data_IF_086432165819
#
_entry.id   IF_086432165819
#
_cell.length_a   1.000
_cell.length_b   1.000
_cell.length_c   1.000
_cell.angle_alpha   90.00
_cell.angle_beta   90.00
_cell.angle_gamma   90.00
#
_symmetry.space_group_name_H-M   'P 1'
#
loop_
_entity.id
_entity.type
_entity.pdbx_description
1 polymer ?
#
# COMPACT_ATOMS: atom_id res chain seq x y z
N UNK A 1 33.14 8.41 39.77
CA UNK A 1 32.25 7.86 38.90
C UNK A 1 31.84 6.50 39.63
N UNK A 2 30.59 6.58 40.28
CA UNK A 2 29.97 4.91 40.87
C UNK A 2 29.54 4.47 39.69
N UNK A 3 29.88 3.05 39.96
CA UNK A 3 29.79 1.86 39.06
C UNK A 3 28.15 1.93 38.87
N UNK A 4 27.83 1.78 39.59
CA UNK A 4 25.87 2.06 39.08
C UNK A 4 25.11 3.10 38.35
N UNK A 5 25.93 4.10 38.49
CA UNK A 5 25.43 5.38 36.78
C UNK A 5 25.97 4.48 35.80
N UNK A 6 27.17 4.26 35.24
CA UNK A 6 27.28 3.59 34.26
C UNK A 6 26.34 2.32 34.18
N UNK A 7 25.80 1.25 34.95
CA UNK A 7 25.15 0.46 34.38
C UNK A 7 23.69 1.18 34.00
N UNK A 8 23.26 1.87 34.60
CA UNK A 8 21.73 3.23 34.23
C UNK A 8 22.11 3.57 33.32
N UNK A 9 22.81 4.22 32.33
CA UNK A 9 23.44 4.35 31.07
C UNK A 9 23.80 3.48 29.51
N UNK A 10 23.89 2.43 30.00
CA UNK A 10 23.88 1.17 29.85
C UNK A 10 22.40 0.90 28.92
N UNK A 11 21.32 0.67 29.70
CA UNK A 11 19.97 0.71 29.45
C UNK A 11 19.20 1.44 28.56
N UNK A 12 19.48 2.51 28.41
CA UNK A 12 19.06 3.50 27.54
C UNK A 12 19.65 3.43 25.87
N UNK A 13 20.43 2.47 25.97
CA UNK A 13 20.86 2.33 24.51
C UNK A 13 20.20 1.13 23.79
N UNK A 14 19.36 0.40 24.34
CA UNK A 14 18.38 -0.84 24.09
C UNK A 14 16.98 -0.60 23.34
N UNK A 15 16.90 0.78 23.02
CA UNK A 15 15.32 1.01 22.65
C UNK A 15 15.09 1.35 20.87
N UNK A 16 16.06 1.02 20.46
CA UNK A 16 16.03 0.65 19.01
C UNK A 16 15.56 -0.60 18.17
N UNK A 17 14.13 -0.64 17.80
CA UNK A 17 14.00 -1.56 17.50
C UNK A 17 14.41 -1.33 15.85
N UNK A 18 15.02 -2.58 15.35
CA UNK A 18 15.36 -2.17 13.70
C UNK A 18 14.37 -2.69 13.20
N UNK A 19 14.12 -1.62 12.42
CA UNK A 19 12.86 -1.97 11.75
C UNK A 19 13.40 -3.02 10.49
N UNK A 20 11.88 -3.74 10.52
CA UNK A 20 12.56 -4.82 9.71
C UNK A 20 12.73 -4.38 8.09
N UNK A 21 13.96 -5.00 7.57
CA UNK A 21 14.46 -4.39 6.12
C UNK A 21 13.12 -5.07 5.56
N UNK A 22 12.75 -3.89 4.46
CA UNK A 22 11.55 -5.11 3.19
C UNK A 22 12.38 -5.58 2.39
N UNK A 23 12.35 -6.91 2.03
CA UNK A 23 12.74 -7.42 0.82
C UNK A 23 13.11 -6.68 0.05
N UNK A 24 13.81 -7.03 -0.90
CA UNK A 24 14.60 -7.06 -2.44
C UNK A 24 13.30 -6.88 -3.31
N UNK A 25 12.85 -6.33 -4.18
CA UNK A 25 11.45 -6.72 -5.24
C UNK A 25 9.74 -6.15 -4.41
N UNK A 26 10.27 -5.74 -3.23
CA UNK A 26 9.00 -5.41 -2.57
C UNK A 26 8.95 -4.07 -2.13
N UNK A 27 7.78 -3.91 -2.58
CA UNK A 27 7.44 -2.61 -2.49
C UNK A 27 7.47 -2.12 -1.54
N UNK A 28 7.95 -0.58 -0.93
CA UNK A 28 7.66 0.24 0.19
C UNK A 28 6.20 0.35 1.06
N UNK A 29 5.32 0.64 2.16
CA UNK A 29 4.39 0.35 2.61
C UNK A 29 3.91 2.13 1.70
N UNK A 30 4.54 2.65 1.09
CA UNK A 30 3.51 4.14 0.85
C UNK A 30 3.46 3.98 -0.36
N UNK A 31 4.30 3.21 -1.26
CA UNK A 31 4.32 2.99 -2.81
C UNK A 31 2.82 2.08 -2.61
N UNK A 32 3.24 0.75 -2.37
CA UNK A 32 1.98 0.13 -2.07
C UNK A 32 0.80 0.66 -2.06
N UNK A 33 0.86 0.96 -0.47
CA UNK A 33 -0.73 1.73 -0.99
C UNK A 33 -1.10 3.25 -1.59
N UNK A 34 -0.26 3.93 -2.24
CA UNK A 34 -0.60 4.55 -3.77
C UNK A 34 -1.14 3.84 -4.26
N UNK A 35 -0.62 2.88 -5.16
CA UNK A 35 -0.79 1.67 -5.89
C UNK A 35 -2.20 0.50 -5.36
N UNK A 36 -2.57 0.59 -4.54
CA UNK A 36 -3.51 -0.26 -3.87
C UNK A 36 -4.86 0.86 -3.98
N UNK A 37 -4.77 1.38 -3.74
CA UNK A 37 -5.17 3.04 -3.80
C UNK A 37 -6.03 3.30 -5.39
N UNK A 38 -4.89 3.51 -6.12
CA UNK A 38 -5.71 2.92 -7.62
C UNK A 38 -6.11 2.26 -8.12
N UNK A 39 -5.92 0.89 -7.83
CA UNK A 39 -6.46 -0.45 -8.19
C UNK A 39 -7.66 -0.48 -7.38
N UNK A 40 -7.94 -0.24 -6.67
CA UNK A 40 -9.49 -0.38 -5.96
C UNK A 40 -10.15 0.95 -6.36
N UNK A 41 -9.70 2.01 -6.74
CA UNK A 41 -10.82 2.74 -7.20
C UNK A 41 -10.81 2.46 -8.84
N UNK A 42 -10.14 1.52 -9.61
CA UNK A 42 -10.20 1.05 -10.73
C UNK A 42 -10.91 -0.12 -10.88
N UNK A 43 -11.17 -0.81 -9.53
CA UNK A 43 -12.38 -1.65 -9.46
C UNK A 43 -13.75 -1.40 -9.31
N UNK A 44 -13.56 -0.40 -8.53
CA UNK A 44 -15.22 0.59 -8.02
C UNK A 44 -15.60 1.25 -9.67
N UNK A 45 -14.84 1.22 -10.74
CA UNK A 45 -15.16 1.35 -11.77
C UNK A 45 -15.47 0.48 -12.33
N UNK A 46 -15.31 -0.82 -12.40
CA UNK A 46 -15.48 -1.76 -13.17
C UNK A 46 -17.34 -2.11 -12.65
N UNK A 47 -17.00 -2.62 -11.15
CA UNK A 47 -18.42 -2.32 -10.62
C UNK A 47 -19.16 -1.67 -10.96
N UNK A 48 -19.37 -0.25 -11.37
CA UNK A 48 -20.46 0.78 -11.96
C UNK A 48 -21.11 0.24 -13.50
N UNK A 49 -19.29 -0.41 -14.55
CA UNK A 49 -19.23 -0.40 -15.99
C UNK A 49 -20.18 -1.40 -16.11
N UNK A 50 -19.86 -2.76 -15.33
CA UNK A 50 -20.23 -4.06 -15.08
C UNK A 50 -21.84 -4.06 -16.40
N UNK A 51 -22.84 -3.59 -15.58
CA UNK A 51 -23.86 -3.19 -15.87
C UNK A 51 -24.64 -3.14 -17.47
N UNK A 52 -23.64 -2.27 -18.30
CA UNK A 52 -23.54 -1.49 -19.24
C UNK A 52 -22.82 -2.99 -20.44
N UNK A 53 -21.88 -3.64 -20.08
CA UNK A 53 -21.14 -4.96 -20.53
C UNK A 53 -20.30 -5.20 -19.95
N UNK A 54 -20.43 -6.26 -19.56
CA UNK A 54 -19.60 -7.26 -18.53
C UNK A 54 -17.68 -7.18 -19.66
N UNK A 55 -18.16 -7.68 -20.42
CA UNK A 55 -16.72 -7.84 -21.81
C UNK A 55 -16.08 -6.72 -21.59
N UNK A 56 -16.64 -5.59 -21.75
CA UNK A 56 -16.04 -4.22 -22.11
C UNK A 56 -15.54 -3.69 -20.82
N UNK A 57 -16.06 -3.77 -19.81
CA UNK A 57 -15.77 -3.75 -18.56
C UNK A 57 -14.47 -4.34 -18.16
N UNK A 58 -14.66 -5.55 -18.20
CA UNK A 58 -13.30 -6.32 -17.64
C UNK A 58 -11.95 -5.63 -18.75
N UNK A 59 -11.78 -5.72 -20.13
CA UNK A 59 -11.11 -4.91 -20.92
C UNK A 59 -10.57 -3.82 -20.30
N UNK A 60 -11.59 -3.04 -19.84
CA UNK A 60 -11.27 -1.36 -19.34
C UNK A 60 -10.23 -1.58 -17.99
N UNK A 61 -11.14 -2.63 -17.29
CA UNK A 61 -10.06 -2.50 -15.82
C UNK A 61 -8.67 -3.30 -16.12
N UNK A 62 -8.55 -4.05 -16.98
CA UNK A 62 -7.33 -4.88 -17.26
C UNK A 62 -6.57 -3.72 -17.84
N UNK A 63 -6.70 -2.85 -19.04
CA UNK A 63 -5.73 -1.70 -19.17
C UNK A 63 -5.72 -0.85 -18.10
N UNK A 64 -6.80 -0.71 -17.47
CA UNK A 64 -6.11 0.41 -15.86
C UNK A 64 -4.64 -0.48 -15.29
N UNK A 65 -5.13 -1.73 -15.05
CA UNK A 65 -4.15 -2.24 -14.52
C UNK A 65 -2.99 -2.41 -15.19
N UNK A 66 -2.35 -2.47 -16.35
CA UNK A 66 -1.37 -2.26 -16.97
C UNK A 66 -0.77 -0.64 -17.00
N UNK A 67 -1.75 0.41 -16.55
CA UNK A 67 -1.72 1.48 -16.90
C UNK A 67 -1.11 1.97 -15.26
N UNK A 68 -1.62 1.72 -14.17
CA UNK A 68 -1.63 1.70 -13.10
C UNK A 68 0.23 1.50 -13.05
N UNK A 69 0.31 -0.06 -13.05
CA UNK A 69 1.42 -0.79 -12.84
C UNK A 69 2.73 0.10 -13.67
N UNK A 70 2.37 0.27 -14.91
CA UNK A 70 3.76 1.17 -16.32
C UNK A 70 3.80 2.51 -15.43
N UNK A 71 2.82 3.30 -15.10
CA UNK A 71 2.96 4.31 -14.27
C UNK A 71 3.73 4.45 -12.97
N UNK A 72 3.89 3.49 -12.59
CA UNK A 72 4.78 3.07 -10.82
C UNK A 72 5.64 2.43 -11.36
N UNK A 73 6.22 2.12 -12.56
CA UNK A 73 7.25 1.56 -13.44
C UNK A 73 7.39 -0.12 -12.48
N UNK A 74 6.71 -0.65 -12.64
CA UNK A 74 6.53 -2.09 -11.89
C UNK A 74 5.72 -2.68 -12.89
N UNK A 75 5.90 -4.27 -12.86
CA UNK A 75 4.64 -5.43 -13.17
C UNK A 75 3.87 -6.01 -12.17
N UNK A 76 2.89 -6.85 -13.15
CA UNK A 76 1.51 -7.70 -11.66
C UNK A 76 2.67 -8.35 -11.08
N UNK A 77 3.89 -9.08 -11.24
CA UNK A 77 4.80 -9.78 -10.54
C UNK A 77 4.83 -9.17 -9.21
N UNK A 78 5.86 -7.87 -9.61
CA UNK A 78 5.96 -7.23 -8.29
C UNK A 78 4.73 -6.92 -7.35
N UNK A 79 3.52 -6.24 -7.99
CA UNK A 79 2.47 -6.53 -7.41
C UNK A 79 2.05 -7.22 -6.47
N UNK A 80 1.96 -8.32 -7.20
CA UNK A 80 1.05 -9.90 -6.38
C UNK A 80 2.47 -10.13 -5.09
N UNK A 81 3.70 -9.95 -5.26
CA UNK A 81 4.29 -10.87 -4.35
C UNK A 81 4.47 -9.91 -3.38
N UNK A 82 4.44 -8.20 -3.07
CA UNK A 82 4.01 -7.57 -2.21
C UNK A 82 3.16 -7.25 -1.87
N UNK A 83 1.79 -7.91 -2.26
CA UNK A 83 0.80 -8.45 -1.88
C UNK A 83 0.87 -9.42 -0.69
N UNK A 84 1.74 -10.39 -1.39
CA UNK A 84 1.46 -11.48 -0.58
C UNK A 84 2.88 -11.60 0.67
N UNK A 85 3.71 -10.32 0.54
CA UNK A 85 4.93 -10.00 1.63
C UNK A 85 3.48 -9.38 2.60
N UNK A 86 3.16 -8.29 2.67
CA UNK A 86 2.27 -7.67 3.58
C UNK A 86 0.79 -8.48 4.14
N UNK A 87 0.38 -9.75 3.53
CA UNK A 87 -0.89 -10.44 4.02
C UNK A 87 -0.46 -11.55 5.18
N UNK A 88 1.27 -11.42 5.40
CA UNK A 88 1.96 -11.92 5.79
C UNK A 88 2.57 -10.94 7.50
N UNK A 89 2.43 -9.90 6.74
CA UNK A 89 2.43 -8.74 8.14
C UNK A 89 1.04 -7.59 8.38
N UNK A 90 0.15 -8.81 9.22
CA UNK A 90 -1.56 -8.26 8.88
C UNK A 90 -1.40 -7.08 9.58
N UNK A 91 -0.54 -6.57 10.79
CA UNK A 91 -0.71 -5.22 11.50
C UNK A 91 0.21 -3.87 10.16
N UNK A 92 0.91 -4.35 9.46
CA UNK A 92 1.25 -3.41 8.71
C UNK A 92 0.25 -3.41 7.29
N UNK A 93 -0.44 -4.38 6.94
CA UNK A 93 -0.93 -4.47 6.20
C UNK A 93 -2.45 -3.51 6.64
N UNK A 94 -3.22 -3.56 7.45
CA UNK A 94 -4.18 -2.47 8.27
C UNK A 94 -3.64 -1.26 8.21
N UNK A 95 -2.49 -0.89 8.29
CA UNK A 95 -1.91 0.72 8.41
C UNK A 95 -1.92 1.05 6.95
N UNK A 96 -1.85 0.02 5.86
CA UNK A 96 -1.42 0.25 4.12
C UNK A 96 -3.29 0.58 3.93
N UNK A 97 -4.22 -0.46 4.47
CA UNK A 97 -5.45 -0.36 3.94
C UNK A 97 -6.32 1.32 4.39
N UNK A 98 -5.48 1.74 5.94
CA UNK A 98 -6.12 2.65 6.71
C UNK A 98 -5.67 3.90 5.91
N UNK A 99 -4.55 4.10 5.12
CA UNK A 99 -4.17 5.03 4.20
C UNK A 99 -4.70 5.18 2.61
N UNK A 100 -4.91 3.62 2.68
CA UNK A 100 -5.71 3.69 1.00
C UNK A 100 -6.88 4.27 1.43
N UNK A 101 -7.79 4.05 2.14
CA UNK A 101 -9.31 4.53 2.88
C UNK A 101 -9.32 5.91 2.59
N UNK A 102 -8.23 6.97 3.85
CA UNK A 102 -7.69 8.03 3.79
C UNK A 102 -7.70 8.61 2.46
N UNK A 103 -7.00 8.07 1.53
CA UNK A 103 -6.23 8.68 0.21
C UNK A 103 -7.75 8.77 -0.36
N UNK A 104 -8.86 7.63 -0.54
CA UNK A 104 -9.71 7.99 -1.39
C UNK A 104 -11.11 8.86 -0.77
N UNK A 105 -10.67 9.06 0.67
CA UNK A 105 -11.75 9.70 1.29
C UNK A 105 -11.47 11.18 1.02
N UNK A 106 -9.99 11.71 0.68
CA UNK A 106 -9.63 12.44 0.74
C UNK A 106 -10.21 13.68 -1.05
N UNK A 107 -9.59 12.44 -1.82
CA UNK A 107 -9.90 12.11 -3.29
C UNK A 107 -11.40 13.11 -3.67
N UNK A 108 -12.50 12.17 -2.80
CA UNK A 108 -13.52 12.36 -2.54
C UNK A 108 -14.03 13.55 -2.43
N UNK A 109 -13.50 14.09 -1.57
CA UNK A 109 -13.94 15.26 -0.59
C UNK A 109 -13.65 16.72 -1.31
N UNK A 110 -12.43 16.23 -2.04
CA UNK A 110 -11.70 17.32 -3.78
C UNK A 110 -12.96 17.66 -4.53
N UNK A 111 -12.78 16.41 -5.14
CA UNK A 111 -14.29 16.45 -6.36
C UNK A 111 -15.51 16.83 -6.09
N UNK A 112 -16.24 16.80 -4.70
CA UNK A 112 -17.16 17.11 -4.28
C UNK A 112 -17.32 18.64 -3.99
N UNK A 113 -16.39 19.60 -3.71
CA UNK A 113 -15.94 20.76 -3.72
C UNK A 113 -16.43 21.10 -5.34
N UNK A 114 -16.04 20.69 -6.37
CA UNK A 114 -16.06 20.72 -7.89
C UNK A 114 -17.03 21.20 -8.13
#
# INVERSE_FOLDING_TARGET
MNLKFLIVLSFLLACTSPKERIPEGILSQKEFASILKEVHLAEGGFELQKTNGKEDAQNALSNSYQTIFSSHNIDETIFQKTLEYYANHPSVLEEIYTDVIKGITEERSTLSLQ
#
